data_IF_554196227304
#
_entry.id   IF_554196227304
#
_cell.length_a   1.000
_cell.length_b   1.000
_cell.length_c   1.000
_cell.angle_alpha   90.00
_cell.angle_beta   90.00
_cell.angle_gamma   90.00
#
_symmetry.space_group_name_H-M   'P 1'
#
loop_
_entity.id
_entity.type
_entity.pdbx_description
1 polymer ?
#
# COMPACT_ATOMS: atom_id res chain seq x y z
N UNK A 1 48.86 -11.40 -19.75
CA UNK A 1 47.80 -11.94 -18.80
C UNK A 1 46.67 -11.47 -19.31
N UNK A 2 45.42 -13.00 -19.82
CA UNK A 2 45.09 -12.54 -20.73
C UNK A 2 43.46 -12.37 -20.28
N UNK A 3 43.40 -11.40 -21.34
CA UNK A 3 41.50 -10.75 -21.06
C UNK A 3 40.48 -11.60 -21.01
N UNK A 4 40.60 -12.98 -21.18
CA UNK A 4 40.01 -14.33 -20.70
C UNK A 4 39.54 -14.21 -19.54
N UNK A 5 40.40 -14.19 -18.32
CA UNK A 5 40.21 -14.57 -16.66
C UNK A 5 39.38 -13.75 -16.05
N UNK A 6 39.01 -12.22 -16.77
CA UNK A 6 38.31 -11.33 -16.18
C UNK A 6 36.42 -11.32 -16.49
N UNK A 7 36.70 -12.31 -18.01
CA UNK A 7 35.58 -12.54 -18.18
C UNK A 7 34.89 -13.68 -17.86
N UNK A 8 35.01 -14.43 -17.43
CA UNK A 8 34.89 -15.72 -16.72
C UNK A 8 34.70 -15.29 -14.83
N UNK A 9 35.55 -14.42 -14.83
CA UNK A 9 35.31 -13.74 -13.24
C UNK A 9 33.85 -12.62 -13.09
N UNK A 10 33.88 -12.39 -14.30
CA UNK A 10 32.02 -11.19 -14.49
C UNK A 10 30.81 -12.48 -14.45
N UNK A 11 30.69 -13.53 -15.46
CA UNK A 11 29.79 -14.08 -15.29
C UNK A 11 29.71 -15.17 -13.84
N UNK A 12 31.05 -15.76 -13.54
CA UNK A 12 30.39 -16.53 -11.97
C UNK A 12 30.12 -15.71 -10.96
N UNK A 13 30.68 -14.48 -10.76
CA UNK A 13 30.29 -13.29 -9.86
C UNK A 13 28.39 -13.02 -9.83
N UNK A 14 28.19 -12.65 -11.18
CA UNK A 14 26.49 -12.91 -11.29
C UNK A 14 25.75 -13.99 -10.92
N UNK A 15 26.66 -14.98 -10.78
CA UNK A 15 25.37 -16.49 -10.72
C UNK A 15 25.16 -16.69 -9.38
N UNK A 16 25.39 -16.09 -8.38
CA UNK A 16 26.18 -16.27 -6.74
C UNK A 16 25.08 -15.31 -5.96
N UNK A 17 24.31 -14.45 -6.66
CA UNK A 17 23.57 -13.43 -5.91
C UNK A 17 22.30 -13.52 -6.26
N UNK A 18 21.83 -14.20 -7.27
CA UNK A 18 20.85 -14.56 -8.16
C UNK A 18 19.88 -15.78 -6.30
N UNK A 19 20.11 -15.58 -5.45
CA UNK A 19 19.12 -16.35 -4.27
C UNK A 19 17.55 -15.23 -4.95
N UNK A 20 16.51 -15.15 -5.64
CA UNK A 20 15.58 -14.60 -5.80
C UNK A 20 15.17 -14.23 -4.43
N UNK A 21 15.51 -12.84 -4.16
CA UNK A 21 15.12 -12.10 -3.15
C UNK A 21 13.44 -12.10 -3.87
N UNK A 22 12.83 -12.74 -3.27
CA UNK A 22 10.66 -12.90 -3.80
C UNK A 22 10.89 -11.40 -2.98
N UNK A 23 10.87 -9.67 -4.04
CA UNK A 23 10.70 -8.80 -3.21
C UNK A 23 8.81 -8.84 -3.45
N UNK A 24 8.34 -8.83 -2.43
CA UNK A 24 7.03 -9.33 -2.46
C UNK A 24 6.31 -7.94 -3.21
N UNK A 25 5.58 -8.24 -4.21
CA UNK A 25 4.56 -7.09 -4.52
C UNK A 25 3.95 -6.00 -3.77
N UNK A 26 4.46 -4.78 -3.59
CA UNK A 26 3.68 -4.29 -2.99
C UNK A 26 2.86 -3.31 -3.85
N UNK A 27 2.01 -3.26 -3.30
CA UNK A 27 0.49 -2.79 -3.26
C UNK A 27 -0.66 -1.44 -2.33
N UNK A 28 -0.43 -0.45 -2.74
CA UNK A 28 -1.48 1.08 -2.73
C UNK A 28 -3.00 0.84 -2.52
N UNK A 29 -3.88 0.52 -1.86
CA UNK A 29 -5.06 0.93 -1.49
C UNK A 29 -5.05 2.55 -1.17
N UNK A 30 -5.97 3.31 -2.02
CA UNK A 30 -5.87 4.83 -1.54
C UNK A 30 -7.58 5.09 -1.44
N UNK A 31 -8.09 5.45 -0.37
CA UNK A 31 -9.22 5.98 -0.48
C UNK A 31 -9.40 7.20 0.02
N UNK A 32 -10.66 8.28 -0.42
CA UNK A 32 -10.87 9.60 -0.53
C UNK A 32 -12.26 9.47 0.00
N UNK A 33 -12.51 10.61 0.21
CA UNK A 33 -13.99 11.12 0.79
C UNK A 33 -14.46 12.18 2.11
N UNK A 34 -15.17 12.11 2.79
CA UNK A 34 -15.42 13.08 4.31
C UNK A 34 -15.80 11.76 5.27
N UNK A 35 -15.46 12.88 6.52
CA UNK A 35 -15.19 11.76 7.42
C UNK A 35 -16.75 12.07 8.05
N UNK A 36 -17.15 10.34 8.43
CA UNK A 36 -19.21 10.38 9.25
C UNK A 36 -19.03 11.20 10.41
N UNK A 37 -17.73 10.17 11.33
CA UNK A 37 -17.65 10.49 12.07
C UNK A 37 -15.92 10.31 12.66
N UNK A 38 -15.74 10.91 13.92
CA UNK A 38 -14.32 10.62 14.30
C UNK A 38 -13.78 11.74 15.23
N UNK A 39 -12.60 11.30 15.98
CA UNK A 39 -12.05 12.74 16.79
C UNK A 39 -11.00 12.03 17.24
N UNK A 40 -9.78 13.03 17.35
CA UNK A 40 -8.47 13.18 17.02
C UNK A 40 -8.37 13.48 18.67
N UNK A 41 -8.16 13.35 19.85
CA UNK A 41 -7.89 13.16 21.10
C UNK A 41 -6.52 13.62 21.57
N UNK A 42 -5.86 13.08 20.81
CA UNK A 42 -4.44 13.00 20.88
C UNK A 42 -3.22 13.95 20.75
N UNK A 43 -4.44 14.91 19.61
CA UNK A 43 -3.50 15.54 18.75
C UNK A 43 -2.59 14.30 17.19
N UNK A 44 -2.66 13.79 17.26
CA UNK A 44 -1.89 12.76 16.34
C UNK A 44 -1.90 13.59 14.57
N UNK A 45 -2.95 14.42 14.63
CA UNK A 45 -2.96 14.78 12.98
C UNK A 45 -2.51 16.26 13.12
N UNK A 46 -1.60 16.53 14.64
CA UNK A 46 -1.55 18.06 14.71
C UNK A 46 -2.50 19.00 14.74
N UNK A 47 -3.45 18.89 14.63
CA UNK A 47 -4.82 19.65 14.59
C UNK A 47 -5.09 20.18 16.16
N UNK A 48 -4.91 18.69 16.83
CA UNK A 48 -4.97 19.21 18.62
C UNK A 48 -6.57 18.41 18.75
N UNK A 49 -6.88 18.37 19.91
CA UNK A 49 -8.18 17.93 20.65
C UNK A 49 -9.28 18.30 19.69
N UNK A 50 -10.03 17.85 19.09
CA UNK A 50 -11.11 17.78 17.79
C UNK A 50 -12.20 16.96 17.66
N UNK A 51 -13.29 16.94 17.13
CA UNK A 51 -13.99 16.23 16.24
C UNK A 51 -14.26 16.29 14.47
N UNK A 52 -13.44 15.66 13.76
CA UNK A 52 -13.28 15.46 12.45
C UNK A 52 -14.18 14.97 11.61
N UNK A 53 -15.99 15.00 12.27
CA UNK A 53 -16.35 14.80 11.60
C UNK A 53 -16.95 15.87 10.20
N UNK A 54 -17.31 15.16 9.39
CA UNK A 54 -17.18 16.49 7.99
C UNK A 54 -16.17 17.08 7.34
N UNK A 55 -15.35 16.29 7.43
CA UNK A 55 -13.38 17.22 7.36
C UNK A 55 -13.44 16.02 6.15
N UNK A 56 -12.70 16.45 5.19
CA UNK A 56 -12.37 15.73 3.81
C UNK A 56 -10.96 14.44 4.31
N UNK A 57 -10.71 13.57 3.94
CA UNK A 57 -9.53 12.77 3.85
C UNK A 57 -9.50 12.02 3.03
N UNK A 58 -7.97 11.75 2.87
CA UNK A 58 -7.35 10.86 2.11
C UNK A 58 -6.47 9.96 2.71
N UNK A 59 -6.65 8.52 2.70
CA UNK A 59 -6.01 7.28 3.24
C UNK A 59 -4.94 6.29 2.43
N UNK A 60 -4.06 5.69 2.52
CA UNK A 60 -3.30 4.86 1.43
C UNK A 60 -2.54 4.01 2.31
N UNK A 61 -3.29 2.88 2.14
CA UNK A 61 -2.64 1.74 2.78
C UNK A 61 -1.49 0.85 1.81
N UNK A 62 -0.47 1.05 2.39
CA UNK A 62 0.55 0.15 1.26
C UNK A 62 0.91 -1.08 1.79
N UNK A 63 1.10 -2.18 1.54
CA UNK A 63 1.63 -3.41 2.08
C UNK A 63 2.11 -4.31 0.71
N UNK A 64 3.20 -4.77 1.25
CA UNK A 64 4.46 -6.03 0.73
C UNK A 64 3.45 -7.47 0.77
N UNK A 65 3.37 -7.74 -0.25
CA UNK A 65 2.81 -8.95 -0.41
C UNK A 65 3.64 -10.31 -1.07
N UNK A 66 3.83 -10.93 0.07
CA UNK A 66 4.74 -12.14 -0.04
C UNK A 66 4.61 -13.21 -1.31
N UNK A 67 3.30 -13.17 -1.51
CA UNK A 67 2.61 -14.14 -2.67
C UNK A 67 1.46 -14.12 -3.38
N UNK A 68 1.42 -13.19 -3.05
CA UNK A 68 -0.54 -12.85 -3.84
C UNK A 68 -1.59 -13.06 -3.34
N UNK A 69 -1.15 -13.87 -2.14
CA UNK A 69 -2.74 -14.12 -1.05
C UNK A 69 -2.54 -13.36 0.22
N UNK A 70 -3.82 -12.99 0.93
CA UNK A 70 -4.24 -12.40 2.13
C UNK A 70 -2.90 -12.95 3.02
N UNK A 71 -1.67 -12.13 2.65
CA UNK A 71 -0.82 -12.11 4.05
C UNK A 71 -1.09 -11.98 5.37
N UNK A 72 -1.15 -12.90 6.34
CA UNK A 72 -0.67 -12.94 7.78
C UNK A 72 0.34 -12.62 8.01
N UNK A 73 0.92 -11.32 8.44
CA UNK A 73 1.96 -10.82 9.00
C UNK A 73 2.91 -9.99 8.13
N UNK A 74 2.41 -9.16 7.45
CA UNK A 74 2.84 -8.44 6.18
C UNK A 74 3.42 -7.38 6.52
N UNK A 75 4.65 -6.55 6.20
CA UNK A 75 5.29 -5.17 6.67
C UNK A 75 3.94 -4.45 5.60
N UNK A 76 3.74 -3.16 6.49
CA UNK A 76 2.39 -2.17 5.94
C UNK A 76 2.98 -0.91 6.16
N UNK A 77 2.68 -0.06 5.32
CA UNK A 77 2.36 1.29 5.80
C UNK A 77 1.13 2.51 6.08
N UNK A 78 0.50 2.61 6.17
CA UNK A 78 -0.71 3.61 6.30
C UNK A 78 -0.53 4.81 6.40
N UNK A 79 -0.81 5.93 4.99
CA UNK A 79 -0.99 7.25 5.43
C UNK A 79 -2.25 7.96 5.42
N UNK A 80 -2.69 8.71 6.34
CA UNK A 80 -3.63 9.51 6.02
C UNK A 80 -3.49 10.66 6.41
N UNK A 81 -4.38 11.38 5.23
CA UNK A 81 -4.09 12.91 5.15
C UNK A 81 -5.95 13.66 5.83
N UNK A 82 -6.13 13.94 6.59
CA UNK A 82 -6.94 14.96 7.06
C UNK A 82 -7.14 16.56 7.31
N UNK A 83 -7.91 17.11 6.49
CA UNK A 83 -7.55 18.65 6.43
C UNK A 83 -6.45 19.08 5.86
N UNK A 84 -6.01 18.77 5.35
CA UNK A 84 -3.95 18.92 4.73
C UNK A 84 -3.20 18.51 5.44
N UNK A 85 -3.42 17.83 6.93
CA UNK A 85 -2.87 17.48 7.63
C UNK A 85 -2.12 15.75 7.87
N UNK A 86 -1.42 15.29 7.84
CA UNK A 86 -0.58 14.18 7.16
C UNK A 86 -0.11 13.63 8.64
N UNK A 87 -0.07 12.38 8.14
CA UNK A 87 0.51 11.19 9.64
C UNK A 87 0.53 10.06 8.50
N UNK A 88 1.79 9.46 8.26
CA UNK A 88 2.29 8.16 8.16
C UNK A 88 2.49 7.09 9.48
N UNK A 89 2.13 5.99 9.43
CA UNK A 89 2.15 4.96 10.11
C UNK A 89 2.53 4.17 9.76
N UNK A 90 3.79 3.40 10.28
CA UNK A 90 4.57 2.44 9.89
C UNK A 90 4.35 1.41 11.77
N UNK A 91 4.05 0.12 11.31
CA UNK A 91 4.21 -0.98 12.51
C UNK A 91 5.68 -1.10 12.97
N UNK A 92 5.94 -1.25 14.06
CA UNK A 92 6.83 -1.67 14.85
C UNK A 92 7.07 -3.04 14.77
N UNK A 93 6.06 -3.57 14.86
CA UNK A 93 5.70 -5.09 15.16
C UNK A 93 4.44 -5.96 14.34
N UNK A 94 5.05 -6.39 13.01
CA UNK A 94 3.86 -6.93 12.42
C UNK A 94 2.52 -7.50 13.12
N UNK A 95 1.32 -6.91 12.94
CA UNK A 95 0.14 -7.40 13.86
C UNK A 95 -0.17 -8.28 12.50
N UNK A 96 -1.72 -8.73 12.39
CA UNK A 96 -2.35 -8.95 11.28
C UNK A 96 -2.98 -8.16 10.52
N UNK A 97 -2.29 -8.71 9.01
CA UNK A 97 -3.22 -7.86 8.20
C UNK A 97 -3.85 -9.32 6.99
N UNK A 98 -4.85 -7.88 5.98
CA UNK A 98 -5.49 -8.94 4.91
C UNK A 98 -5.86 -7.73 4.20
N UNK A 99 -5.21 -8.36 2.91
CA UNK A 99 -5.52 -7.45 1.69
C UNK A 99 -6.16 -8.13 0.80
N UNK A 100 -7.41 -8.02 0.06
CA UNK A 100 -7.76 -8.86 -1.03
C UNK A 100 -8.13 -7.86 -1.73
N UNK A 101 -8.21 -8.64 -3.43
CA UNK A 101 -8.52 -7.99 -4.57
C UNK A 101 -9.54 -9.50 -5.54
N UNK A 102 -10.86 -9.31 -5.57
CA UNK A 102 -11.64 -9.76 -5.91
C UNK A 102 -12.22 -9.75 -7.29
N UNK A 103 -12.31 -10.17 -8.52
CA UNK A 103 -13.02 -10.07 -9.14
C UNK A 103 -13.98 -11.33 -9.54
N UNK A 104 -15.32 -10.81 -8.75
CA UNK A 104 -16.19 -11.91 -8.74
C UNK A 104 -17.07 -11.85 -9.76
N UNK A 105 -17.51 -10.97 -10.33
CA UNK A 105 -18.66 -10.24 -10.79
C UNK A 105 -18.37 -10.62 -12.13
N UNK A 106 -17.31 -10.15 -12.95
CA UNK A 106 -17.04 -11.19 -14.35
C UNK A 106 -16.64 -12.53 -14.37
N UNK A 107 -16.32 -13.11 -13.42
CA UNK A 107 -16.36 -14.66 -13.16
C UNK A 107 -17.92 -14.93 -12.82
N UNK A 108 -19.04 -14.13 -13.08
CA UNK A 108 -20.14 -15.01 -12.91
C UNK A 108 -20.38 -15.46 -11.20
N UNK A 109 -19.42 -15.31 -10.09
CA UNK A 109 -19.45 -15.80 -8.88
C UNK A 109 -18.97 -14.88 -7.97
N UNK A 110 -20.15 -13.95 -6.77
CA UNK A 110 -19.75 -12.97 -5.79
C UNK A 110 -19.63 -11.25 -6.65
N UNK A 111 -18.83 -11.14 -5.80
CA UNK A 111 -19.05 -9.85 -5.59
C UNK A 111 -17.33 -9.10 -6.49
N UNK A 112 -17.43 -7.85 -6.85
CA UNK A 112 -15.90 -7.34 -7.04
C UNK A 112 -15.48 -6.56 -5.57
N UNK A 113 -14.32 -6.86 -5.28
CA UNK A 113 -14.10 -6.49 -3.78
C UNK A 113 -12.54 -5.90 -4.16
N UNK A 114 -12.38 -4.74 -3.24
CA UNK A 114 -11.14 -4.67 -2.97
C UNK A 114 -10.90 -3.99 -1.27
N UNK A 115 -10.42 -4.95 -0.69
CA UNK A 115 -10.20 -5.08 1.03
C UNK A 115 -9.01 -4.65 1.53
N UNK A 116 -8.81 -3.94 2.06
CA UNK A 116 -7.47 -3.49 3.53
C UNK A 116 -7.90 -3.45 4.56
N UNK A 117 -7.81 -4.58 5.66
CA UNK A 117 -7.37 -4.48 6.96
C UNK A 117 -6.32 -4.76 7.29
N UNK A 118 -5.80 -3.61 8.34
CA UNK A 118 -4.18 -4.55 8.75
C UNK A 118 -4.78 -3.29 10.51
N UNK A 119 -4.36 -4.16 11.22
CA UNK A 119 -3.81 -4.10 12.54
C UNK A 119 -2.65 -4.02 13.10
N UNK A 120 -1.82 -3.14 13.96
CA UNK A 120 -0.17 -3.26 14.19
C UNK A 120 -0.04 -2.87 15.61
N UNK A 121 1.04 -2.09 16.07
CA UNK A 121 1.83 -1.54 16.68
C UNK A 121 2.69 -0.30 16.53
N UNK A 122 2.47 0.95 16.65
CA UNK A 122 3.84 2.02 16.99
C UNK A 122 4.68 1.42 17.89
N UNK A 123 6.23 2.28 17.28
CA UNK A 123 7.18 2.03 18.36
C UNK A 123 6.74 2.65 19.63
N UNK A 124 6.10 3.23 20.01
CA UNK A 124 5.31 3.80 21.39
C UNK A 124 4.64 3.03 21.99
N UNK A 125 4.33 1.54 21.18
CA UNK A 125 3.28 0.47 21.74
C UNK A 125 1.85 0.78 21.82
N UNK A 126 1.51 2.04 20.68
CA UNK A 126 -0.09 2.31 20.42
C UNK A 126 -0.25 1.96 19.67
N UNK A 127 -1.19 0.91 19.63
CA UNK A 127 -2.13 -0.42 18.85
C UNK A 127 -2.98 0.71 18.03
N UNK A 128 -3.08 0.41 16.68
CA UNK A 128 -3.41 1.11 15.34
C UNK A 128 -4.14 -0.01 14.65
N UNK A 129 -5.70 0.53 14.15
CA UNK A 129 -6.58 -0.74 13.37
C UNK A 129 -6.65 0.53 12.41
N UNK A 130 -6.41 -0.23 11.25
CA UNK A 130 -6.80 0.19 9.76
C UNK A 130 -7.86 -0.23 8.99
N UNK A 131 -8.66 0.19 8.03
CA UNK A 131 -9.75 -0.81 7.41
C UNK A 131 -10.21 0.16 6.15
N UNK A 132 -10.26 -0.20 4.98
CA UNK A 132 -10.73 0.13 3.96
C UNK A 132 -11.32 -1.42 3.44
N UNK A 133 -12.41 -0.73 2.80
CA UNK A 133 -13.51 -1.54 1.34
C UNK A 133 -14.58 -0.63 0.72
N UNK A 134 -14.14 -1.28 -0.51
CA UNK A 134 -15.06 -1.09 -1.69
C UNK A 134 -15.65 -2.73 -1.94
N UNK A 135 -17.02 -2.55 -1.94
CA UNK A 135 -17.81 -4.50 -2.70
C UNK A 135 -18.84 -3.35 -3.41
N UNK A 136 -18.77 -4.17 -4.48
CA UNK A 136 -20.21 -4.14 -5.44
C UNK A 136 -20.36 -5.32 -6.05
N UNK A 137 -21.60 -5.68 -5.91
CA UNK A 137 -22.37 -7.30 -6.50
C UNK A 137 -23.39 -7.50 -7.64
N UNK A 138 -23.19 -5.80 -8.31
CA UNK A 138 -24.19 -5.80 -9.50
C UNK A 138 -23.04 -4.81 -11.08
N UNK A 139 -21.91 -4.29 -10.40
CA UNK A 139 -21.10 -3.57 -11.21
C UNK A 139 -19.83 -4.35 -10.97
N UNK A 140 -19.35 -4.69 -12.22
CA UNK A 140 -18.17 -4.75 -12.22
C UNK A 140 -17.18 -3.40 -12.32
N UNK A 141 -16.16 -3.82 -11.25
CA UNK A 141 -15.42 -2.79 -11.08
C UNK A 141 -13.74 -3.12 -10.99
N UNK A 142 -13.43 -4.51 -10.66
CA UNK A 142 -12.39 -4.88 -10.90
C UNK A 142 -11.77 -5.76 -11.77
N UNK A 143 -10.79 -5.16 -12.74
CA UNK A 143 -10.43 -6.23 -14.20
C UNK A 143 -9.79 -7.08 -14.28
N UNK A 144 -8.91 -7.66 -12.79
CA UNK A 144 -8.45 -8.74 -12.61
C UNK A 144 -8.40 -8.87 -11.17
N UNK A 145 -7.79 -9.80 -10.94
CA UNK A 145 -7.30 -10.54 -9.12
C UNK A 145 -5.78 -10.28 -8.96
N UNK A 146 -5.05 -9.71 -10.40
CA UNK A 146 -3.65 -9.23 -10.04
C UNK A 146 -3.41 -8.05 -9.63
N UNK A 147 -2.51 -8.29 -8.22
CA UNK A 147 -2.29 -7.13 -7.88
C UNK A 147 -0.90 -6.29 -8.10
N UNK A 148 -0.44 -6.85 -9.39
CA UNK A 148 -0.04 -6.22 -10.26
C UNK A 148 -0.70 -4.77 -10.77
N UNK A 149 -1.51 -4.79 -10.83
CA UNK A 149 -3.02 -4.03 -11.37
C UNK A 149 -3.08 -2.20 -11.08
N UNK A 150 -3.03 -1.44 -11.80
CA UNK A 150 -3.50 -0.37 -11.26
C UNK A 150 -4.82 0.00 -11.86
N UNK A 151 -5.82 0.55 -11.16
CA UNK A 151 -6.90 1.49 -11.04
C UNK A 151 -6.64 2.28 -10.63
N UNK A 152 -7.19 3.84 -12.06
CA UNK A 152 -7.79 4.37 -11.41
C UNK A 152 -8.53 4.65 -9.91
N UNK A 153 -9.09 6.14 -9.80
CA UNK A 153 -9.78 6.28 -8.96
C UNK A 153 -10.92 5.97 -9.33
N UNK A 154 -11.79 4.77 -8.60
CA UNK A 154 -13.08 4.74 -9.27
C UNK A 154 -13.89 5.60 -8.03
N UNK A 155 -15.06 5.76 -8.89
CA UNK A 155 -16.43 6.60 -7.88
C UNK A 155 -17.25 5.41 -7.31
N UNK A 156 -16.69 5.38 -6.18
CA UNK A 156 -17.69 4.14 -5.13
C UNK A 156 -18.96 5.37 -4.36
N UNK A 157 -19.41 6.48 -4.71
CA UNK A 157 -20.18 7.02 -4.80
C UNK A 157 -21.72 6.69 -4.77
N UNK A 158 -21.90 5.69 -5.63
CA UNK A 158 -23.07 5.17 -6.04
C UNK A 158 -23.71 4.52 -5.50
N UNK A 159 -24.96 4.43 -4.29
CA UNK A 159 -25.55 3.52 -3.70
C UNK A 159 -25.53 1.64 -4.31
N UNK A 160 -24.68 1.27 -5.36
CA UNK A 160 -24.87 0.36 -5.31
C UNK A 160 -23.56 -0.74 -4.70
N UNK A 161 -22.53 0.69 -4.51
CA UNK A 161 -21.10 -0.20 -3.52
C UNK A 161 -21.95 -0.03 -2.11
N UNK A 162 -21.09 -1.12 -1.73
CA UNK A 162 -20.82 -1.03 -0.17
C UNK A 162 -19.12 -0.25 -0.16
N UNK A 163 -19.13 0.67 0.28
CA UNK A 163 -17.78 1.22 0.88
C UNK A 163 -17.74 1.65 2.24
N UNK A 164 -16.14 1.59 2.66
CA UNK A 164 -16.22 2.38 4.10
C UNK A 164 -14.15 2.58 3.96
N UNK A 165 -13.76 3.61 4.79
CA UNK A 165 -12.28 3.81 5.62
C UNK A 165 -12.33 4.47 6.97
N UNK A 166 -11.73 3.62 7.10
CA UNK A 166 -11.70 3.89 9.25
C UNK A 166 -10.20 3.58 9.24
N UNK A 167 -9.73 4.46 10.43
CA UNK A 167 -8.61 4.69 11.28
C UNK A 167 -9.47 4.71 12.50
N UNK A 168 -7.80 4.29 13.41
CA UNK A 168 -7.82 4.41 15.37
C UNK A 168 -6.20 3.79 15.45
N UNK A 169 -6.05 4.85 16.09
CA UNK A 169 -4.96 4.97 17.27
C UNK A 169 -5.41 5.12 18.68
N UNK A 170 -4.98 3.82 19.20
CA UNK A 170 -5.38 4.21 20.92
C UNK A 170 -3.75 3.68 21.59
N UNK A 171 -3.60 4.70 22.28
CA UNK A 171 -2.73 5.08 23.44
C UNK A 171 -2.75 3.39 24.56
N UNK A 172 -2.52 2.29 24.81
CA UNK A 172 -2.32 1.32 25.81
C UNK A 172 -3.48 0.65 25.58
N UNK A 173 -3.59 -1.11 24.78
CA UNK A 173 -4.43 -1.97 24.24
C UNK A 173 -5.22 -2.09 25.80
N UNK A 174 -4.83 -1.87 26.83
CA UNK A 174 -5.36 -2.07 28.01
C UNK A 174 -5.60 -0.74 28.84
N UNK A 175 -5.13 0.38 28.68
CA UNK A 175 -5.56 1.50 29.43
C UNK A 175 -7.31 2.11 29.62
N UNK A 176 -7.03 2.96 30.12
CA UNK A 176 -8.38 3.99 30.27
C UNK A 176 -9.38 3.98 29.75
N UNK A 177 -8.73 4.47 27.71
CA UNK A 177 -9.49 4.82 27.06
C UNK A 177 -9.26 5.92 26.40
N UNK A 178 -8.67 6.98 27.19
CA UNK A 178 -8.59 8.45 27.07
C UNK A 178 -7.65 8.72 25.75
N UNK A 179 -7.19 8.69 25.51
CA UNK A 179 -6.20 8.72 24.57
C UNK A 179 -6.24 8.10 23.45
N UNK A 180 -6.82 8.44 22.24
CA UNK A 180 -7.08 8.18 20.78
C UNK A 180 -7.52 8.81 19.74
N UNK A 181 -7.17 8.82 18.49
CA UNK A 181 -7.38 9.08 17.51
C UNK A 181 -8.13 8.23 16.29
N UNK A 182 -9.20 8.40 15.84
CA UNK A 182 -10.08 7.47 15.10
C UNK A 182 -10.88 8.22 13.78
N UNK A 183 -11.43 8.03 13.00
CA UNK A 183 -12.24 8.36 11.98
C UNK A 183 -12.87 7.01 11.06
N UNK A 184 -14.21 7.03 11.37
CA UNK A 184 -14.85 6.23 10.33
C UNK A 184 -15.97 6.92 9.03
N UNK A 185 -15.69 6.21 7.53
CA UNK A 185 -16.32 7.19 6.57
C UNK A 185 -16.90 6.18 5.67
N UNK A 186 -18.21 5.75 5.94
CA UNK A 186 -19.29 5.17 4.42
C UNK A 186 -19.52 6.09 3.41
N UNK A 187 -18.72 7.94 3.95
CA UNK A 187 -19.38 8.56 2.82
C UNK A 187 -17.27 8.50 2.08
N UNK A 188 -17.05 7.68 1.74
CA UNK A 188 -15.81 7.09 0.53
C UNK A 188 -16.63 7.53 -0.40
N UNK A 189 -15.83 8.18 -1.17
CA UNK A 189 -15.93 8.78 -2.90
C UNK A 189 -14.81 8.13 -3.57
N UNK A 190 -14.05 7.84 -3.68
CA UNK A 190 -13.29 7.08 -4.65
C UNK A 190 -12.81 6.16 -3.71
N UNK A 191 -11.99 4.98 -4.67
CA UNK A 191 -11.24 4.29 -4.38
C UNK A 191 -10.07 3.98 -5.47
N UNK A 192 -8.79 3.52 -5.22
CA UNK A 192 -7.68 3.80 -6.32
C UNK A 192 -6.57 2.42 -5.74
N UNK A 193 -6.22 2.03 -6.61
CA UNK A 193 -5.12 0.77 -6.61
C UNK A 193 -3.64 0.96 -7.27
N UNK A 194 -2.67 1.14 -6.97
CA UNK A 194 -1.32 1.23 -6.98
C UNK A 194 -0.45 0.11 -7.04
N UNK A 195 -0.41 -0.79 -7.76
CA UNK A 195 0.91 -1.24 -8.05
C UNK A 195 2.05 -0.56 -7.58
N UNK A 196 3.11 -0.39 -6.59
CA UNK A 196 4.42 -0.32 -6.53
C UNK A 196 5.31 -1.00 -7.33
N UNK A 197 6.09 -0.39 -8.44
CA UNK A 197 6.59 -1.41 -9.15
C UNK A 197 8.29 -1.78 -8.19
N UNK A 198 8.44 -2.86 -8.35
CA UNK A 198 9.81 -3.70 -7.51
C UNK A 198 10.57 -3.03 -7.57
N UNK A 199 11.54 -2.80 -6.95
CA UNK A 199 13.04 -2.44 -6.49
C UNK A 199 13.66 -3.15 -7.83
N UNK A 200 13.49 -4.25 -8.02
CA UNK A 200 14.48 -4.82 -9.23
C UNK A 200 14.13 -4.25 -10.96
N UNK A 201 13.02 -3.85 -11.01
CA UNK A 201 12.83 -2.67 -12.49
C UNK A 201 13.70 -1.92 -12.12
N UNK A 202 13.81 -1.22 -10.88
CA UNK A 202 14.51 0.14 -11.12
C UNK A 202 16.00 -0.15 -11.73
N UNK A 203 16.20 -1.31 -10.78
CA UNK A 203 17.88 -1.82 -10.33
C UNK A 203 18.25 -2.17 -12.30
N UNK A 204 17.50 -2.93 -13.27
CA UNK A 204 17.10 -3.71 -14.50
C UNK A 204 17.15 -2.17 -15.20
N UNK A 205 16.50 -1.42 -15.07
CA UNK A 205 16.43 -0.09 -15.39
C UNK A 205 17.71 0.78 -15.68
N UNK A 206 18.54 0.59 -14.42
CA UNK A 206 19.76 1.08 -14.13
C UNK A 206 21.06 0.91 -14.65
N UNK A 207 20.99 -0.53 -14.44
CA UNK A 207 21.69 -1.83 -15.16
C UNK A 207 21.74 -1.41 -17.17
N UNK A 208 20.33 -1.54 -17.50
CA UNK A 208 20.64 -1.05 -19.04
C UNK A 208 21.29 0.37 -19.30
N UNK A 209 20.48 1.36 -18.52
CA UNK A 209 21.11 2.45 -18.58
C UNK A 209 23.20 2.26 -18.59
N UNK A 210 23.28 1.98 -17.66
CA UNK A 210 24.60 1.98 -17.39
C UNK A 210 25.83 1.33 -18.58
N UNK A 211 24.69 -0.17 -18.94
CA UNK A 211 25.42 -0.70 -20.39
C UNK A 211 25.43 0.12 -21.46
N UNK A 212 24.49 1.15 -21.59
CA UNK A 212 24.49 2.05 -22.91
C UNK A 212 25.53 3.24 -23.27
N UNK A 213 25.49 3.84 -21.56
CA UNK A 213 26.56 4.59 -21.38
C UNK A 213 27.77 3.90 -21.35
N UNK A 214 27.99 2.76 -20.92
CA UNK A 214 29.54 2.11 -21.12
C UNK A 214 29.73 2.44 -22.76
N UNK A 215 28.46 1.90 -23.50
CA UNK A 215 28.51 1.49 -25.13
C UNK A 215 29.07 2.71 -25.71
N UNK A 216 28.05 3.90 -25.45
CA UNK A 216 28.37 5.36 -26.11
C UNK A 216 29.43 6.08 -25.37
N UNK A 217 30.71 5.58 -24.18
CA UNK A 217 31.81 5.75 -23.65
C UNK A 217 32.75 5.03 -25.12
N UNK A 218 32.61 3.93 -24.94
CA UNK A 218 33.73 3.35 -26.14
C UNK A 218 33.50 3.79 -27.22
N UNK A 219 32.21 4.09 -27.97
CA UNK A 219 32.18 4.57 -29.21
C UNK A 219 33.19 6.04 -29.22
N UNK A 220 32.99 6.90 -28.34
CA UNK A 220 33.70 8.26 -28.31
C UNK A 220 35.27 8.04 -28.10
N UNK A 221 35.34 7.18 -27.67
CA UNK A 221 37.16 6.34 -27.30
C UNK A 221 37.90 5.68 -28.78
N UNK A 222 36.81 5.61 -29.44
CA UNK A 222 37.14 4.75 -30.79
C UNK A 222 37.53 5.82 -31.89
N UNK A 223 36.92 7.12 -32.21
CA UNK A 223 36.80 8.27 -32.74
C UNK A 223 37.77 9.41 -32.20
#
# INVERSE_FOLDING_TARGET
MSIKLFAAAAIVALTVFATQAHAGQTWTVTTTGTIDEGADVTGVFGMGPRNLAGLSFTQSVTSSLDDGSASYFSYFSDTVTIDGHTVTLSPYAPGYDTQAIENGISKHNGSDVIYSHVYGYTAARNAFTVSQYAVNSTKSFVPSADYAQVLGPIDVSDPSFTAYSGFSIQKDQWGDGSEYAWFQSRSVRTISVNAVPEPEAYAMLLAGLGLVGFAARRKRMAA
#
